data_IF_954535158011
#
_entry.id   IF_954535158011
#
_cell.length_a   1.000
_cell.length_b   1.000
_cell.length_c   1.000
_cell.angle_alpha   90.00
_cell.angle_beta   90.00
_cell.angle_gamma   90.00
#
_symmetry.space_group_name_H-M   'P 1'
#
loop_
_entity.id
_entity.type
_entity.pdbx_description
1 polymer ?
#
# COMPACT_ATOMS: atom_id res chain seq x y z
N UNK A 1 -9.82 -23.99 11.92
CA UNK A 1 -10.39 -24.36 10.49
C UNK A 1 -10.42 -23.17 9.76
N UNK A 2 -9.36 -23.43 8.47
CA UNK A 2 -8.98 -21.98 7.66
C UNK A 2 -10.23 -22.03 7.13
N UNK A 3 -10.83 -21.29 6.51
CA UNK A 3 -12.09 -20.41 5.61
C UNK A 3 -12.00 -20.74 4.47
N UNK A 4 -13.08 -20.63 3.68
CA UNK A 4 -12.82 -20.54 1.64
C UNK A 4 -12.44 -19.70 1.46
N UNK A 5 -12.75 -18.50 1.93
CA UNK A 5 -11.51 -17.49 1.57
C UNK A 5 -10.20 -17.41 1.62
N UNK A 6 -10.05 -17.73 2.86
CA UNK A 6 -8.10 -18.06 3.23
C UNK A 6 -7.76 -19.15 2.21
N UNK A 7 -8.25 -20.11 1.92
CA UNK A 7 -8.07 -21.05 1.18
C UNK A 7 -7.87 -20.78 -0.32
N UNK A 8 -8.58 -19.59 -0.73
CA UNK A 8 -8.26 -19.23 -2.13
C UNK A 8 -7.46 -17.98 -2.25
N UNK A 9 -7.10 -16.94 -1.40
CA UNK A 9 -6.45 -16.17 -1.06
C UNK A 9 -4.77 -16.56 -1.15
N UNK A 10 -4.85 -17.94 -0.34
CA UNK A 10 -3.51 -18.45 -0.06
C UNK A 10 -3.17 -19.23 -1.21
N UNK A 11 -3.61 -19.54 -2.18
CA UNK A 11 -3.44 -19.90 -3.54
C UNK A 11 -2.84 -19.04 -4.70
N UNK A 12 -3.35 -17.69 -4.38
CA UNK A 12 -2.60 -16.82 -5.53
C UNK A 12 -1.06 -16.31 -4.96
N UNK A 13 -0.49 -16.88 -5.66
CA UNK A 13 1.08 -17.01 -5.85
C UNK A 13 1.35 -16.08 -7.02
N UNK A 14 2.11 -15.09 -6.08
CA UNK A 14 2.54 -13.75 -7.45
C UNK A 14 3.76 -14.11 -7.19
N UNK A 15 4.43 -15.28 -8.39
CA UNK A 15 5.44 -14.93 -8.71
C UNK A 15 6.61 -13.68 -9.44
N UNK A 16 7.25 -13.80 -9.60
CA UNK A 16 8.19 -12.39 -10.22
C UNK A 16 7.61 -12.20 -11.30
N UNK A 17 7.69 -13.12 -12.47
CA UNK A 17 7.28 -13.22 -13.77
C UNK A 17 5.81 -12.15 -13.28
N UNK A 18 4.53 -12.92 -12.50
CA UNK A 18 3.68 -12.06 -12.79
C UNK A 18 3.50 -11.08 -12.01
N UNK A 19 4.07 -10.49 -11.08
CA UNK A 19 4.68 -9.39 -10.53
C UNK A 19 5.35 -8.39 -11.57
N UNK A 20 6.27 -8.70 -12.41
CA UNK A 20 6.50 -7.80 -13.64
C UNK A 20 5.40 -7.47 -14.83
N UNK A 21 4.83 -8.75 -14.92
CA UNK A 21 3.81 -8.26 -15.73
C UNK A 21 2.72 -7.55 -15.29
N UNK A 22 2.63 -7.47 -13.84
CA UNK A 22 1.42 -6.55 -13.46
C UNK A 22 1.98 -5.42 -13.62
N UNK A 23 3.31 -4.99 -13.20
CA UNK A 23 3.90 -3.97 -12.95
C UNK A 23 3.83 -3.51 -14.85
N UNK A 24 4.37 -3.84 -15.62
CA UNK A 24 4.63 -3.76 -17.16
C UNK A 24 2.99 -3.38 -17.66
N UNK A 25 1.94 -4.20 -17.16
CA UNK A 25 0.81 -3.88 -18.16
C UNK A 25 0.10 -2.72 -17.68
N UNK A 26 0.55 -2.45 -16.35
CA UNK A 26 -0.36 -1.02 -15.95
C UNK A 26 0.39 0.18 -16.19
N UNK A 27 1.45 0.24 -16.21
CA UNK A 27 2.53 1.44 -16.99
C UNK A 27 2.52 1.46 -18.51
N UNK A 28 2.52 0.32 -19.53
CA UNK A 28 1.72 0.58 -20.63
C UNK A 28 0.28 0.79 -20.88
N UNK A 29 -0.61 0.25 -19.88
CA UNK A 29 -1.70 1.00 -19.87
C UNK A 29 -1.59 2.53 -19.96
N UNK A 30 -1.37 2.67 -18.68
CA UNK A 30 -1.05 4.55 -18.00
C UNK A 30 -0.55 5.19 -19.29
N UNK A 31 0.48 4.50 -19.76
CA UNK A 31 1.05 5.16 -21.08
C UNK A 31 0.31 5.58 -22.33
N UNK A 32 -0.43 4.76 -22.85
CA UNK A 32 -1.19 4.66 -24.07
C UNK A 32 -2.59 5.47 -23.40
N UNK A 33 -3.27 5.58 -22.04
CA UNK A 33 -4.47 6.21 -21.95
C UNK A 33 -4.00 7.95 -21.76
N UNK A 34 -2.69 7.92 -21.33
CA UNK A 34 -2.19 9.91 -20.98
C UNK A 34 -2.64 10.68 -22.47
N UNK A 35 -3.15 11.71 -22.07
CA UNK A 35 -3.49 12.25 -22.70
C UNK A 35 -1.66 14.08 -23.14
N UNK A 36 -1.08 13.90 -22.01
CA UNK A 36 -0.15 14.92 -22.04
C UNK A 36 1.10 13.61 -22.22
N UNK A 37 2.59 14.46 -22.25
CA UNK A 37 3.60 13.59 -21.86
C UNK A 37 4.39 13.50 -20.30
N UNK A 38 3.44 14.09 -19.47
CA UNK A 38 3.19 14.23 -18.05
C UNK A 38 2.63 12.95 -17.63
N UNK A 39 1.01 12.59 -18.31
CA UNK A 39 -0.01 11.39 -17.86
C UNK A 39 1.15 10.11 -18.47
N UNK A 40 1.50 10.37 -20.21
CA UNK A 40 2.14 9.51 -20.37
C UNK A 40 3.88 8.73 -19.86
N UNK A 41 4.27 9.71 -19.72
CA UNK A 41 5.71 9.38 -18.87
C UNK A 41 5.90 9.59 -17.23
N UNK A 42 5.04 10.12 -16.89
CA UNK A 42 5.08 10.54 -15.10
C UNK A 42 4.81 9.56 -14.51
N UNK A 43 3.58 8.25 -14.63
CA UNK A 43 3.41 7.40 -13.94
C UNK A 43 5.10 6.42 -13.66
N UNK A 44 5.85 6.54 -14.94
CA UNK A 44 6.62 5.52 -14.88
C UNK A 44 8.12 5.80 -14.00
N UNK A 45 8.12 7.19 -14.16
CA UNK A 45 9.28 8.23 -12.90
C UNK A 45 8.83 8.01 -11.48
N UNK A 46 7.29 8.12 -11.34
CA UNK A 46 6.28 8.14 -10.12
C UNK A 46 6.91 6.32 -9.65
N UNK A 47 6.57 5.61 -9.94
CA UNK A 47 6.68 4.23 -10.26
C UNK A 47 8.69 3.83 -9.49
N UNK A 48 9.73 4.66 -10.42
CA UNK A 48 10.70 4.30 -9.96
C UNK A 48 10.92 4.89 -8.19
N UNK A 49 10.16 6.17 -7.76
CA UNK A 49 10.34 6.93 -6.92
C UNK A 49 9.12 6.04 -5.90
N UNK A 50 8.44 5.03 -6.22
CA UNK A 50 7.42 4.31 -4.99
C UNK A 50 8.32 3.24 -4.99
N UNK A 51 9.18 2.92 -5.77
CA UNK A 51 9.93 1.93 -5.63
C UNK A 51 10.95 1.59 -4.90
N UNK A 52 11.21 3.19 -4.15
CA UNK A 52 12.05 3.45 -2.85
C UNK A 52 11.88 2.80 -1.68
N UNK A 53 12.32 1.78 -1.12
CA UNK A 53 11.99 0.85 -0.02
C UNK A 53 12.71 1.70 1.50
N UNK A 54 12.20 2.43 1.70
CA UNK A 54 12.30 3.30 2.90
C UNK A 54 12.46 2.39 4.11
N UNK A 55 11.88 1.52 4.45
CA UNK A 55 11.43 0.60 5.29
C UNK A 55 12.66 -0.21 5.20
N UNK A 56 13.34 -0.98 3.97
CA UNK A 56 14.08 -1.76 4.04
C UNK A 56 15.60 -1.14 4.44
N UNK A 57 15.69 -0.33 3.88
CA UNK A 57 17.01 1.01 4.04
C UNK A 57 17.43 1.51 5.61
N UNK A 58 16.44 2.21 6.24
CA UNK A 58 16.64 2.76 7.17
C UNK A 58 16.88 1.05 8.55
N UNK A 59 15.99 0.05 8.00
CA UNK A 59 15.92 -0.96 9.06
C UNK A 59 17.26 -1.93 8.88
N UNK A 60 17.93 -1.67 7.70
CA UNK A 60 19.02 -2.55 7.51
C UNK A 60 20.12 -1.38 7.95
N UNK A 61 20.01 -0.33 7.82
CA UNK A 61 21.17 0.64 7.94
C UNK A 61 20.99 0.43 9.65
N UNK A 62 19.79 0.45 10.63
CA UNK A 62 19.93 1.18 11.94
C UNK A 62 20.01 -0.34 12.88
N UNK A 63 19.56 -1.16 12.08
CA UNK A 63 20.06 -2.77 13.07
C UNK A 63 20.82 -3.83 12.29
N UNK A 64 20.98 -3.76 11.34
CA UNK A 64 22.08 -4.81 10.10
C UNK A 64 20.65 -6.04 9.87
N UNK A 65 19.47 -5.84 10.22
CA UNK A 65 18.51 -6.79 9.92
C UNK A 65 17.79 -6.81 8.70
N UNK A 66 17.16 -7.81 8.14
CA UNK A 66 16.58 -7.85 7.00
C UNK A 66 15.23 -7.67 6.92
N UNK A 67 14.42 -7.01 6.57
CA UNK A 67 12.78 -6.99 7.05
C UNK A 67 12.44 -7.30 6.42
N UNK A 68 12.59 -8.01 5.59
CA UNK A 68 11.72 -8.75 4.33
C UNK A 68 12.30 -9.95 4.68
N UNK A 69 12.57 -10.50 5.68
CA UNK A 69 13.08 -12.42 6.10
C UNK A 69 12.61 -12.20 7.81
N UNK A 70 12.06 -10.86 8.42
CA UNK A 70 12.02 -10.82 9.41
C UNK A 70 10.45 -10.19 9.80
N UNK A 71 9.56 -10.39 11.19
CA UNK A 71 8.61 -10.02 11.70
C UNK A 71 7.42 -10.72 10.36
N UNK A 72 6.80 -9.58 9.81
CA UNK A 72 5.94 -10.02 8.57
C UNK A 72 6.41 -10.64 7.15
N UNK A 73 7.32 -9.83 7.14
CA UNK A 73 7.91 -9.72 5.91
C UNK A 73 7.77 -8.50 5.37
N UNK A 74 6.74 -7.64 5.35
CA UNK A 74 6.51 -6.33 5.08
C UNK A 74 6.93 -5.27 5.40
N UNK A 75 7.55 -4.68 4.53
CA UNK A 75 8.29 -3.46 4.51
C UNK A 75 7.78 -2.00 4.91
N UNK A 76 7.10 -2.45 5.28
CA UNK A 76 5.90 -0.81 6.22
C UNK A 76 6.35 -0.65 7.43
N UNK A 77 5.58 0.58 8.15
CA UNK A 77 6.28 0.93 9.09
C UNK A 77 5.42 -0.53 10.45
N UNK A 78 4.85 -0.57 10.29
CA UNK A 78 4.62 -1.64 11.21
C UNK A 78 5.36 -2.49 11.52
N UNK A 79 5.79 -3.16 10.41
CA UNK A 79 7.02 -4.23 10.52
C UNK A 79 8.46 -3.30 10.91
N UNK A 80 8.99 -2.08 10.17
CA UNK A 80 9.97 -1.53 10.69
C UNK A 80 9.43 -1.04 12.31
N UNK A 81 8.62 -1.29 12.86
CA UNK A 81 8.40 -0.56 14.22
C UNK A 81 8.99 -2.44 14.98
N UNK A 82 8.23 -3.42 14.31
CA UNK A 82 8.58 -4.73 15.08
C UNK A 82 10.33 -5.14 15.12
N UNK A 83 10.24 -4.64 14.08
CA UNK A 83 11.95 -5.83 13.78
C UNK A 83 12.65 -4.79 14.15
N UNK A 84 12.81 -3.45 14.19
CA UNK A 84 13.88 -2.51 13.87
C UNK A 84 13.58 -0.63 15.21
N UNK A 85 12.41 -1.21 15.88
CA UNK A 85 11.90 -0.49 16.84
C UNK A 85 11.72 1.07 16.31
N UNK A 86 11.27 2.33 17.23
CA UNK A 86 10.78 3.37 16.79
C UNK A 86 11.40 4.30 15.85
N UNK A 87 12.70 4.21 15.76
CA UNK A 87 13.33 4.76 14.84
C UNK A 87 13.62 4.90 13.08
N UNK A 88 13.21 3.49 12.99
CA UNK A 88 13.05 3.00 11.62
C UNK A 88 11.91 3.02 11.25
N UNK A 89 10.82 2.75 12.50
CA UNK A 89 9.47 2.92 12.41
C UNK A 89 9.14 4.60 11.74
N UNK A 90 9.36 5.72 12.37
CA UNK A 90 9.35 7.08 12.10
C UNK A 90 9.93 7.72 10.80
N UNK A 91 11.04 6.91 10.21
CA UNK A 91 11.53 7.09 9.26
C UNK A 91 11.06 6.54 7.85
N UNK A 92 10.70 4.83 8.40
CA UNK A 92 9.75 4.66 7.15
C UNK A 92 8.17 5.08 6.82
N UNK A 93 8.08 5.69 7.94
CA UNK A 93 6.49 6.25 7.73
C UNK A 93 6.77 7.87 7.15
N UNK A 94 7.49 8.16 7.68
CA UNK A 94 7.91 9.44 6.70
C UNK A 94 8.25 9.25 5.28
N UNK A 95 8.71 8.64 4.95
CA UNK A 95 9.01 7.67 3.44
C UNK A 95 7.40 7.57 3.01
N UNK A 96 6.86 6.67 3.79
CA UNK A 96 5.88 6.17 2.90
C UNK A 96 4.61 7.30 2.66
N UNK A 97 4.48 8.69 3.49
CA UNK A 97 3.85 9.41 3.57
C UNK A 97 4.60 10.63 2.47
N UNK A 98 5.41 10.48 2.09
CA UNK A 98 6.39 11.46 0.91
C UNK A 98 6.12 10.98 -0.35
N UNK A 99 5.85 9.49 -0.04
CA UNK A 99 5.35 8.90 -1.60
C UNK A 99 4.13 8.77 -1.89
N UNK A 100 3.03 9.67 -1.10
CA UNK A 100 1.64 10.47 -1.34
C UNK A 100 2.13 11.44 -2.10
N UNK A 101 2.39 13.06 -1.00
CA UNK A 101 2.70 14.25 -0.76
C UNK A 101 3.29 14.80 -1.68
N UNK A 102 4.37 13.86 -2.48
CA UNK A 102 5.66 14.52 -3.67
C UNK A 102 4.92 14.19 -4.46
N UNK A 103 4.22 13.52 -5.40
CA UNK A 103 3.62 13.54 -6.56
C UNK A 103 2.09 14.34 -6.65
N UNK A 104 1.53 14.72 -5.31
CA UNK A 104 0.42 15.72 -5.16
C UNK A 104 1.22 17.27 -4.93
N UNK A 105 2.63 17.37 -4.22
CA UNK A 105 2.87 18.63 -4.27
C UNK A 105 3.54 19.11 -5.65
N UNK A 106 3.81 18.19 -6.60
CA UNK A 106 4.18 18.73 -8.31
C UNK A 106 2.53 18.80 -8.96
N UNK A 107 1.72 18.02 -8.67
CA UNK A 107 0.54 18.33 -9.31
C UNK A 107 -0.30 19.82 -8.41
N UNK A 108 0.15 20.08 -7.98
CA UNK A 108 -0.14 21.55 -6.86
C UNK A 108 0.47 22.48 -7.47
N UNK A 109 1.74 22.48 -7.32
CA UNK A 109 2.98 23.59 -7.44
C UNK A 109 2.53 24.05 -9.14
N UNK A 110 2.45 22.99 -10.10
CA UNK A 110 2.56 23.21 -11.42
C UNK A 110 1.41 22.78 -12.56
N UNK A 111 0.70 22.33 -11.66
CA UNK A 111 -0.63 21.50 -12.40
C UNK A 111 -2.37 22.17 -11.65
N UNK A 112 -2.34 23.03 -11.03
CA UNK A 112 -3.36 23.10 -10.24
C UNK A 112 -3.82 22.05 -9.54
N UNK A 113 -3.64 21.29 -8.65
CA UNK A 113 -3.86 20.29 -8.69
C UNK A 113 -4.50 19.36 -9.06
N UNK A 114 -4.28 19.33 -10.93
CA UNK A 114 -5.17 18.28 -11.54
C UNK A 114 -5.28 17.38 -11.24
N UNK A 115 -6.46 16.48 -11.53
CA UNK A 115 -6.95 15.36 -10.17
C UNK A 115 -6.30 13.97 -11.26
N UNK A 116 -6.77 14.06 -12.51
CA UNK A 116 -6.35 13.32 -13.52
C UNK A 116 -4.81 12.79 -13.45
N UNK A 117 -3.88 13.82 -13.80
CA UNK A 117 -2.41 14.13 -13.79
C UNK A 117 -2.21 13.35 -12.18
N UNK A 118 -2.70 13.45 -11.39
CA UNK A 118 -2.55 13.33 -9.69
C UNK A 118 -2.68 12.00 -9.39
N UNK A 119 -4.35 11.43 -9.88
CA UNK A 119 -4.04 9.97 -9.83
C UNK A 119 -3.13 8.94 -10.86
N UNK A 120 -2.94 9.46 -11.63
CA UNK A 120 -1.66 8.96 -12.71
C UNK A 120 -0.29 8.62 -12.13
N UNK A 121 0.00 10.17 -11.53
CA UNK A 121 1.25 9.71 -10.92
C UNK A 121 1.19 8.96 -9.60
N UNK A 122 -0.15 8.95 -8.83
CA UNK A 122 -0.05 8.05 -7.69
C UNK A 122 -0.44 6.59 -8.06
N UNK A 123 -0.86 6.25 -9.25
CA UNK A 123 -0.98 4.71 -9.62
C UNK A 123 0.35 4.39 -9.64
N UNK A 124 1.47 5.07 -10.75
CA UNK A 124 2.63 4.49 -10.74
C UNK A 124 3.46 4.82 -9.44
N UNK A 125 3.06 5.40 -8.46
CA UNK A 125 3.87 5.49 -7.33
C UNK A 125 3.48 4.23 -6.02
N UNK A 126 2.32 4.08 -6.25
CA UNK A 126 1.34 2.90 -5.75
C UNK A 126 1.96 1.64 -6.47
N UNK A 127 1.79 1.39 -7.56
CA UNK A 127 2.50 0.32 -8.03
C UNK A 127 4.37 -0.06 -7.70
N UNK A 128 4.82 0.78 -7.63
CA UNK A 128 6.25 1.12 -7.08
C UNK A 128 6.27 0.60 -5.31
N UNK A 129 5.49 1.66 -4.87
CA UNK A 129 5.49 0.88 -3.51
C UNK A 129 5.07 -0.65 -3.49
N UNK A 130 4.12 -1.07 -4.31
CA UNK A 130 3.56 -2.76 -3.85
C UNK A 130 4.78 -3.50 -4.41
N UNK A 131 5.43 -3.39 -5.66
CA UNK A 131 6.58 -4.20 -6.25
C UNK A 131 7.36 -3.40 -6.75
N UNK A 132 8.05 -2.74 -5.60
CA UNK A 132 9.40 -1.99 -6.16
C UNK A 132 10.55 -3.38 -6.50
N UNK A 133 11.18 -2.16 -7.50
CA UNK A 133 12.33 -3.07 -8.62
C UNK A 133 13.77 -3.14 -7.99
N UNK A 134 13.74 -2.37 -6.99
CA UNK A 134 14.98 -2.31 -5.93
C UNK A 134 14.94 -3.50 -4.33
N UNK A 135 13.59 -4.31 -4.92
CA UNK A 135 13.27 -5.51 -4.10
C UNK A 135 13.00 -6.74 -4.87
N UNK A 136 12.88 -6.85 -5.84
CA UNK A 136 12.80 -7.87 -7.02
C UNK A 136 11.02 -7.89 -6.95
N UNK A 137 10.22 -6.86 -6.88
CA UNK A 137 8.64 -6.88 -6.57
C UNK A 137 8.34 -7.72 -5.07
N UNK A 138 8.71 -7.55 -4.14
CA UNK A 138 8.86 -7.52 -2.83
C UNK A 138 8.77 -6.15 -2.54
N UNK A 139 7.30 -5.25 -1.71
CA UNK A 139 7.32 -3.98 -1.40
C UNK A 139 6.34 -3.96 -0.31
N UNK A 140 5.45 -3.00 0.39
CA UNK A 140 5.09 -2.41 1.31
C UNK A 140 3.26 -2.16 0.68
N UNK A 141 2.07 -2.81 1.26
CA UNK A 141 1.66 -2.85 0.94
C UNK A 141 0.64 -1.16 0.44
N UNK A 142 1.23 -0.57 0.68
CA UNK A 142 0.78 0.81 0.11
C UNK A 142 -0.23 1.66 1.06
N UNK A 143 -0.72 1.25 2.16
CA UNK A 143 -1.90 1.73 3.15
C UNK A 143 -1.47 3.20 3.55
N UNK A 144 0.18 3.51 3.64
CA UNK A 144 0.22 4.99 4.23
C UNK A 144 -0.41 5.93 3.05
N UNK A 145 0.59 5.57 1.97
CA UNK A 145 0.00 6.57 1.23
C UNK A 145 -1.39 6.51 0.97
N UNK A 146 -1.53 5.66 0.60
CA UNK A 146 -3.34 5.86 0.24
C UNK A 146 -4.28 6.24 1.27
N UNK A 147 -3.93 6.61 2.48
CA UNK A 147 -4.70 7.29 3.32
C UNK A 147 -4.48 8.67 3.15
N UNK A 148 -2.49 9.12 2.77
CA UNK A 148 -2.48 10.28 2.45
C UNK A 148 -2.91 11.31 0.95
N UNK A 149 -2.91 10.03 0.48
CA UNK A 149 -3.79 10.64 -1.20
C UNK A 149 -5.15 11.08 -1.11
N UNK A 150 -5.62 10.10 -0.05
CA UNK A 150 -7.37 10.60 -0.19
C UNK A 150 -7.25 11.46 1.17
N UNK A 151 -6.41 11.55 1.50
CA UNK A 151 -6.52 12.67 2.94
C UNK A 151 -6.75 14.19 1.62
N UNK A 152 -5.70 14.03 1.09
CA UNK A 152 -5.33 15.56 -0.05
C UNK A 152 -6.86 15.41 -1.03
N UNK A 153 -7.08 14.14 -1.74
CA UNK A 153 -8.09 14.54 -2.95
C UNK A 153 -9.26 14.23 -2.65
N UNK A 154 -10.02 13.49 -1.74
CA UNK A 154 -10.91 13.29 -1.20
C UNK A 154 -11.11 13.44 0.59
N UNK A 155 -10.92 14.22 1.41
CA UNK A 155 -10.80 14.27 2.79
C UNK A 155 -12.02 13.29 3.05
N UNK A 156 -13.60 13.68 2.79
CA UNK A 156 -14.99 12.98 3.35
C UNK A 156 -14.64 11.06 2.84
N UNK A 157 -14.21 10.79 1.77
CA UNK A 157 -13.97 9.76 1.75
C UNK A 157 -13.41 8.90 2.25
N UNK A 158 -12.15 9.71 3.40
CA UNK A 158 -11.03 9.08 3.98
C UNK A 158 -11.47 8.95 5.10
N UNK A 159 -12.63 10.08 5.69
CA UNK A 159 -13.00 9.79 7.03
C UNK A 159 -14.40 9.20 6.76
N UNK A 160 -15.03 8.48 6.00
CA UNK A 160 -16.18 6.85 5.72
C UNK A 160 -14.99 6.40 5.53
N UNK A 161 -14.07 6.27 4.85
CA UNK A 161 -13.22 4.42 4.98
C UNK A 161 -12.25 4.42 6.59
N UNK A 162 -11.98 5.19 7.09
CA UNK A 162 -11.97 5.26 8.57
C UNK A 162 -13.28 4.82 9.30
N UNK A 163 -14.14 5.45 9.47
CA UNK A 163 -15.45 4.83 10.26
C UNK A 163 -15.54 3.28 9.94
N UNK A 164 -15.62 3.35 8.78
CA UNK A 164 -15.89 1.65 8.45
C UNK A 164 -15.13 0.80 8.82
N UNK A 165 -13.91 1.13 8.70
CA UNK A 165 -12.67 0.50 9.23
C UNK A 165 -12.97 -0.02 10.84
N UNK A 166 -13.35 1.43 11.87
CA UNK A 166 -13.26 1.29 13.03
C UNK A 166 -14.71 0.41 13.25
N UNK A 167 -15.57 0.29 12.54
CA UNK A 167 -16.87 -0.59 12.42
C UNK A 167 -16.34 -1.71 12.51
N UNK A 168 -16.02 -1.86 11.43
CA UNK A 168 -15.45 -3.49 10.95
C UNK A 168 -14.46 -4.18 11.98
N UNK A 169 -13.01 -3.47 12.80
CA UNK A 169 -12.76 -3.77 13.60
C UNK A 169 -13.58 -4.34 14.75
N UNK A 170 -14.04 -3.76 15.29
CA UNK A 170 -15.22 -3.79 16.46
C UNK A 170 -16.17 -5.17 16.33
N UNK A 171 -16.15 -5.80 14.98
CA UNK A 171 -17.38 -6.48 14.70
C UNK A 171 -16.21 -7.72 14.77
N UNK A 172 -15.33 -7.78 13.77
CA UNK A 172 -14.56 -8.97 13.07
C UNK A 172 -13.78 -9.44 14.42
N UNK A 173 -13.24 -8.37 14.65
CA UNK A 173 -11.90 -8.72 15.73
C UNK A 173 -10.59 -9.24 15.40
N UNK A 174 -10.96 -9.08 13.59
CA UNK A 174 -9.13 -9.65 13.07
C UNK A 174 -8.84 -8.81 12.27
N UNK A 175 -7.36 -8.26 12.21
CA UNK A 175 -6.68 -7.50 11.38
C UNK A 175 -7.09 -7.54 9.99
N UNK A 176 -6.86 -8.74 9.30
CA UNK A 176 -6.54 -9.54 7.95
C UNK A 176 -8.29 -9.10 7.81
N UNK A 177 -9.48 -9.92 8.12
CA UNK A 177 -10.63 -9.61 7.71
C UNK A 177 -11.28 -8.29 7.82
N UNK A 178 -10.84 -7.61 8.55
CA UNK A 178 -10.80 -6.35 8.22
C UNK A 178 -10.43 -5.39 6.86
N UNK A 179 -9.06 -5.60 6.75
CA UNK A 179 -8.45 -5.35 5.87
C UNK A 179 -8.90 -5.91 4.37
N UNK A 180 -9.49 -7.06 4.27
CA UNK A 180 -10.01 -7.18 3.31
C UNK A 180 -11.05 -6.74 3.21
N UNK A 181 -12.29 -6.73 3.91
CA UNK A 181 -13.90 -6.06 3.66
C UNK A 181 -13.32 -4.80 3.69
N UNK A 182 -12.74 -3.43 3.98
CA UNK A 182 -12.50 -2.41 4.07
C UNK A 182 -11.99 -1.95 2.93
N UNK A 183 -10.79 -2.60 2.02
CA UNK A 183 -10.45 -2.48 0.38
C UNK A 183 -11.24 -3.23 -0.29
N UNK A 184 -12.50 -3.74 0.00
CA UNK A 184 -13.41 -4.14 -1.43
C UNK A 184 -14.71 -3.91 -1.16
N UNK A 185 -14.90 -3.23 -0.13
CA UNK A 185 -16.09 -1.60 -0.20
C UNK A 185 -15.57 -0.15 -0.36
N UNK A 186 -14.44 -0.14 -0.17
CA UNK A 186 -13.61 1.49 -0.66
C UNK A 186 -13.61 1.96 -1.59
N UNK A 187 -13.58 1.30 -2.75
CA UNK A 187 -13.74 2.14 -4.17
C UNK A 187 -15.70 2.07 -4.04
N UNK A 188 -16.41 1.41 -3.58
CA UNK A 188 -17.41 2.09 -3.25
C UNK A 188 -18.07 2.70 -2.45
N UNK A 189 -17.65 3.06 -1.41
CA UNK A 189 -17.47 4.33 -0.42
C UNK A 189 -16.96 6.11 -1.62
N UNK A 190 -16.02 5.50 -2.00
CA UNK A 190 -15.54 6.68 -2.73
C UNK A 190 -16.40 7.18 -3.74
N UNK A 191 -17.26 6.08 -4.54
CA UNK A 191 -18.04 6.67 -5.64
C UNK A 191 -19.52 7.07 -5.01
N UNK A 192 -20.03 6.79 -3.48
CA UNK A 192 -20.82 7.42 -3.02
C UNK A 192 -20.64 8.37 -2.47
N UNK A 193 -19.30 9.18 -2.06
CA UNK A 193 -19.17 10.40 -1.55
C UNK A 193 -18.64 11.13 -1.79
N UNK A 194 -17.72 11.37 -3.14
CA UNK A 194 -17.20 11.64 -3.89
C UNK A 194 -17.83 11.94 -5.69
N UNK A 195 -17.62 10.40 -6.27
CA UNK A 195 -18.53 10.08 -7.60
C UNK A 195 -17.23 10.67 -8.47
N UNK A 196 -16.10 10.94 -8.30
CA UNK A 196 -15.28 11.25 -9.61
C UNK A 196 -14.78 10.22 -10.14
N UNK A 197 -15.19 10.02 -11.04
CA UNK A 197 -14.78 8.51 -12.26
C UNK A 197 -13.55 8.42 -11.95
N UNK A 198 -12.19 9.27 -12.54
CA UNK A 198 -10.91 8.93 -12.78
C UNK A 198 -10.29 8.44 -10.39
N UNK A 199 -10.96 9.16 -9.26
CA UNK A 199 -10.91 9.15 -7.88
C UNK A 199 -11.43 7.58 -8.07
N UNK A 200 -12.58 7.23 -8.36
CA UNK A 200 -12.92 5.99 -7.97
C UNK A 200 -12.24 5.08 -8.99
N UNK A 201 -11.98 4.89 -10.00
CA UNK A 201 -10.94 4.04 -10.91
C UNK A 201 -9.47 4.24 -9.86
N UNK A 202 -9.00 5.14 -9.70
CA UNK A 202 -7.72 4.91 -8.68
C UNK A 202 -7.94 3.75 -7.57
N UNK A 203 -8.95 4.34 -6.62
CA UNK A 203 -9.02 3.54 -5.43
C UNK A 203 -9.46 2.29 -5.65
N UNK A 204 -9.98 1.80 -6.78
CA UNK A 204 -10.30 0.21 -7.46
C UNK A 204 -9.45 -0.32 -7.76
N UNK A 205 -8.18 0.53 -8.80
CA UNK A 205 -7.08 0.14 -9.01
C UNK A 205 -6.14 -0.41 -7.97
N UNK A 206 -6.10 0.62 -6.73
CA UNK A 206 -5.53 0.25 -5.46
C UNK A 206 -5.72 -0.75 -4.42
N UNK A 207 -7.08 -1.12 -4.54
CA UNK A 207 -8.08 -2.09 -3.85
C UNK A 207 -7.56 -3.39 -4.75
N UNK A 208 -7.90 -3.36 -6.05
CA UNK A 208 -7.43 -5.08 -6.34
C UNK A 208 -5.99 -5.33 -6.26
N UNK A 209 -4.80 -4.32 -6.56
CA UNK A 209 -3.55 -4.60 -5.76
C UNK A 209 -3.28 -5.03 -4.82
N UNK A 210 -4.09 -4.55 -3.88
CA UNK A 210 -4.00 -4.78 -2.18
C UNK A 210 -4.67 -6.29 -2.05
N UNK A 211 -5.73 -6.31 -2.48
CA UNK A 211 -6.43 -7.89 -2.60
C UNK A 211 -5.81 -9.09 -2.93
N UNK A 212 -5.16 -8.98 -4.41
CA UNK A 212 -4.78 -10.16 -4.87
C UNK A 212 -3.08 -10.37 -3.64
N UNK A 213 -2.78 -9.15 -3.32
CA UNK A 213 -1.31 -9.52 -2.35
C UNK A 213 -1.55 -9.33 -1.11
N UNK A 214 -2.90 -9.44 -0.22
CA UNK A 214 -2.86 -10.03 0.89
C UNK A 214 -2.86 -11.18 1.34
N UNK A 215 -2.03 -11.71 2.17
CA UNK A 215 -1.83 -12.72 2.85
C UNK A 215 -1.86 -12.87 4.01
N UNK A 216 -2.53 -13.73 5.06
CA UNK A 216 -2.79 -13.81 6.54
C UNK A 216 -1.45 -13.60 7.33
N UNK A 217 -0.35 -14.14 6.42
CA UNK A 217 1.17 -13.73 7.16
C UNK A 217 1.83 -11.91 7.49
N UNK A 218 1.33 -11.63 6.42
CA UNK A 218 1.77 -9.91 6.11
C UNK A 218 0.68 -9.26 6.73
N UNK A 219 0.11 -9.72 8.04
CA UNK A 219 -0.74 -8.99 9.11
C UNK A 219 0.27 -8.69 9.88
N UNK A 220 0.70 -7.20 10.41
CA UNK A 220 1.74 -6.78 10.72
C UNK A 220 1.06 -6.82 12.12
N UNK A 221 -0.45 -6.64 12.47
CA UNK A 221 -0.68 -6.58 14.17
C UNK A 221 -0.97 -7.98 14.41
N UNK A 222 -1.27 -8.98 13.70
CA UNK A 222 -1.46 -10.15 14.15
C UNK A 222 0.03 -10.68 14.51
N UNK A 223 0.95 -10.68 13.14
CA UNK A 223 2.32 -10.83 13.58
C UNK A 223 2.51 -10.16 14.91
N UNK A 224 2.39 -8.90 15.33
CA UNK A 224 3.04 -8.90 16.61
C UNK A 224 2.25 -9.26 17.97
N UNK A 225 1.26 -9.54 17.51
CA UNK A 225 0.40 -10.34 18.78
C UNK A 225 0.68 -12.05 19.17
N UNK A 226 1.80 -12.38 18.01
CA UNK A 226 2.25 -14.46 18.01
C UNK A 226 3.33 -13.95 18.75
N UNK A 227 4.20 -12.46 18.23
CA UNK A 227 5.64 -12.40 18.57
C UNK A 227 5.77 -12.53 20.17
N UNK A 228 4.47 -11.34 20.92
CA UNK A 228 4.34 -10.87 22.46
C UNK A 228 4.11 -12.37 23.10
N UNK A 229 3.24 -13.26 22.83
CA UNK A 229 2.61 -14.78 23.50
C UNK A 229 4.45 -15.46 23.45
N UNK A 230 4.95 -15.68 22.53
CA UNK A 230 5.83 -16.17 22.76
C UNK A 230 6.81 -15.82 23.37
N UNK A 231 7.28 -14.35 23.05
CA UNK A 231 8.21 -14.00 24.92
C UNK A 231 7.65 -14.30 25.60
N UNK A 232 6.70 -14.10 26.12
CA UNK A 232 5.66 -14.74 27.33
C UNK A 232 5.74 -15.77 27.79
N UNK A 233 5.45 -16.81 27.15
CA UNK A 233 5.97 -18.37 26.62
C UNK A 233 7.36 -18.89 27.52
N UNK A 234 8.33 -17.82 26.84
CA UNK A 234 9.61 -18.42 27.65
C UNK A 234 10.26 -19.59 26.30
N UNK A 235 9.75 -19.92 24.89
CA UNK A 235 9.76 -20.35 24.06
C UNK A 235 11.22 -19.72 23.37
N UNK A 236 11.99 -19.93 23.69
CA UNK A 236 13.68 -19.30 22.64
C UNK A 236 14.16 -20.64 22.85
#
# INVERSE_FOLDING_TARGET
MENAVDRFLNKINLTLPVKVAIVGASLTFLFLIGEGAEESFGPFLAYLYGSIPFGYLITKYWTGKNITAEGSGNVGMANSYNVGGMVPAIVTTSGEISKALLPLTITFLYYDLDLRLSCFLLAGTYLGTNFSIFLKGKGGMGTTMMLWSLLVLSPLSLVAILACMVVTMKVMKDTYHMALLNYAIGPFIVFIIDGRPILVTFVTFAAMIYLIKLKRDMDDLGVRHRMMSQRRSGSF
#
